data_IF_187239828055
#
_entry.id   IF_187239828055
#
_cell.length_a   1.000
_cell.length_b   1.000
_cell.length_c   1.000
_cell.angle_alpha   90.00
_cell.angle_beta   90.00
_cell.angle_gamma   90.00
#
_symmetry.space_group_name_H-M   'P 1'
#
loop_
_entity.id
_entity.type
_entity.pdbx_description
1 polymer ?
#
# COMPACT_ATOMS: atom_id res chain seq x y z
N UNK A 1 77.16 0.65 41.59
CA UNK A 1 77.25 -0.37 40.38
C UNK A 1 75.84 -0.05 40.48
N UNK A 2 75.24 0.67 39.20
CA UNK A 2 74.04 0.50 38.88
C UNK A 2 74.01 -0.24 37.62
N UNK A 3 72.68 -1.47 38.44
CA UNK A 3 71.93 -2.28 37.45
C UNK A 3 70.90 -2.06 36.48
N UNK A 4 71.46 -1.75 35.30
CA UNK A 4 70.34 -1.31 34.60
C UNK A 4 69.63 -2.48 34.29
N UNK A 5 68.09 -2.79 34.62
CA UNK A 5 67.67 -3.60 34.13
C UNK A 5 67.44 -3.84 32.96
N UNK A 6 67.60 -4.59 31.80
CA UNK A 6 66.60 -4.77 30.78
C UNK A 6 65.65 -5.85 30.38
N UNK A 7 64.46 -5.44 30.58
CA UNK A 7 63.17 -5.84 29.97
C UNK A 7 63.81 -6.69 28.44
N UNK A 8 64.03 -7.90 28.40
CA UNK A 8 63.58 -8.47 26.90
C UNK A 8 62.13 -9.28 26.75
N UNK A 9 61.63 -8.06 26.09
CA UNK A 9 60.29 -8.70 25.25
C UNK A 9 60.45 -10.12 24.50
N UNK A 10 60.43 -11.11 25.27
CA UNK A 10 59.88 -12.99 24.62
C UNK A 10 59.73 -12.67 23.09
N UNK A 11 59.19 -12.11 22.42
CA UNK A 11 58.37 -12.02 21.47
C UNK A 11 59.53 -11.63 19.88
N UNK A 12 59.87 -12.20 19.62
CA UNK A 12 60.63 -12.15 18.03
C UNK A 12 60.02 -10.84 17.28
N UNK A 13 58.40 -10.59 16.94
CA UNK A 13 57.63 -9.96 16.62
C UNK A 13 57.26 -8.45 16.81
N UNK A 14 58.03 -8.34 18.19
CA UNK A 14 57.69 -7.26 18.87
C UNK A 14 58.49 -6.03 18.02
N UNK A 15 58.08 -4.47 17.36
CA UNK A 15 58.63 -3.41 17.69
C UNK A 15 57.72 -2.72 17.73
N UNK A 16 58.14 -1.08 18.60
CA UNK A 16 57.06 -0.05 18.52
C UNK A 16 56.34 0.46 17.55
N UNK A 17 56.46 0.06 16.18
CA UNK A 17 56.23 0.64 15.15
C UNK A 17 54.83 -0.49 15.07
N UNK A 18 54.69 -1.89 15.93
CA UNK A 18 53.69 -2.78 15.54
C UNK A 18 52.69 -2.73 16.62
N UNK A 19 52.77 -1.44 17.72
CA UNK A 19 52.38 -1.41 18.65
C UNK A 19 50.80 -0.75 18.86
N UNK A 20 49.21 -1.43 18.63
CA UNK A 20 48.32 -0.41 18.09
C UNK A 20 47.98 0.28 19.18
N UNK A 21 47.45 1.80 18.83
CA UNK A 21 47.25 2.57 20.24
C UNK A 21 46.34 2.14 21.46
N UNK A 22 46.26 2.09 22.81
CA UNK A 22 45.87 1.73 23.42
C UNK A 22 44.33 1.69 23.08
N UNK A 23 44.04 3.23 22.40
CA UNK A 23 42.61 3.99 22.05
C UNK A 23 42.11 2.15 21.37
N UNK A 24 42.69 2.04 20.14
CA UNK A 24 42.35 1.39 18.95
C UNK A 24 42.04 -0.02 19.85
N UNK A 25 43.12 -0.53 20.79
CA UNK A 25 42.68 -2.33 21.00
C UNK A 25 41.60 -1.93 22.26
N UNK A 26 41.23 -0.82 23.13
CA UNK A 26 39.91 -0.82 23.78
C UNK A 26 38.45 -0.61 22.81
N UNK A 27 39.01 -0.22 21.30
CA UNK A 27 37.59 -0.02 20.50
C UNK A 27 37.39 -1.35 20.28
N UNK A 28 38.22 -2.04 19.74
CA UNK A 28 38.42 -3.23 18.93
C UNK A 28 37.67 -4.07 20.16
N UNK A 29 38.26 -4.27 21.43
CA UNK A 29 37.26 -4.82 22.51
C UNK A 29 36.15 -4.65 22.54
N UNK A 30 35.83 -2.68 22.73
CA UNK A 30 34.08 -2.96 22.57
C UNK A 30 33.56 -3.59 21.36
N UNK A 31 34.02 -3.60 20.38
CA UNK A 31 33.43 -3.77 18.71
C UNK A 31 33.43 -5.70 19.81
N UNK A 32 34.02 -6.15 19.94
CA UNK A 32 33.89 -7.66 20.06
C UNK A 32 32.83 -8.03 21.22
N UNK A 33 32.85 -6.88 22.50
CA UNK A 33 31.86 -7.51 23.36
C UNK A 33 30.65 -6.75 23.33
N UNK A 34 30.44 -5.99 21.95
CA UNK A 34 29.24 -4.83 21.98
C UNK A 34 27.98 -5.59 22.42
N UNK A 35 27.47 -6.82 22.19
CA UNK A 35 26.96 -7.70 22.42
C UNK A 35 26.54 -8.05 23.60
N UNK A 36 27.18 -8.49 24.89
CA UNK A 36 27.39 -8.05 26.18
C UNK A 36 27.27 -6.71 26.81
N UNK A 37 28.26 -5.93 25.91
CA UNK A 37 28.14 -4.52 27.31
C UNK A 37 28.36 -3.44 26.17
N UNK A 38 26.95 -3.05 25.26
CA UNK A 38 26.59 -2.27 24.29
C UNK A 38 26.55 -0.41 24.84
N UNK A 39 27.91 -0.23 25.51
CA UNK A 39 28.56 1.07 25.81
C UNK A 39 28.77 2.21 24.69
N UNK A 40 27.15 2.45 23.19
CA UNK A 40 28.07 2.94 22.27
C UNK A 40 27.81 4.32 22.73
N UNK A 41 26.65 4.80 23.84
CA UNK A 41 26.61 6.20 24.21
C UNK A 41 27.30 7.13 24.90
N UNK A 42 28.48 6.13 25.66
CA UNK A 42 29.12 6.79 26.70
C UNK A 42 30.52 6.66 26.05
N UNK A 43 30.60 6.99 24.49
CA UNK A 43 31.62 6.74 23.70
C UNK A 43 31.79 8.14 23.17
N UNK A 44 32.94 9.36 22.62
CA UNK A 44 33.06 10.05 22.07
C UNK A 44 33.11 9.95 21.03
N UNK A 45 32.25 10.99 19.87
CA UNK A 45 31.82 10.74 18.83
C UNK A 45 32.36 10.25 17.71
N UNK A 46 33.76 10.46 17.61
CA UNK A 46 34.94 10.10 17.06
C UNK A 46 34.98 8.56 17.33
N UNK A 47 34.62 8.32 18.29
CA UNK A 47 34.98 6.83 18.72
C UNK A 47 33.47 6.02 18.30
N UNK A 48 32.59 6.59 18.33
CA UNK A 48 30.84 6.04 18.19
C UNK A 48 30.99 5.48 16.95
N UNK A 49 31.56 6.25 15.65
CA UNK A 49 31.87 6.12 14.57
C UNK A 49 32.54 4.99 14.04
N UNK A 50 33.86 5.11 14.69
CA UNK A 50 35.06 3.66 14.76
C UNK A 50 34.48 2.27 14.98
N UNK A 51 33.31 2.45 15.86
CA UNK A 51 32.95 1.63 16.62
C UNK A 51 31.50 0.78 15.54
N UNK A 52 30.74 1.72 15.11
CA UNK A 52 29.50 1.67 14.47
C UNK A 52 30.27 0.86 12.95
N UNK A 53 31.44 1.19 12.32
CA UNK A 53 31.95 1.23 11.28
C UNK A 53 32.10 -0.46 10.85
N UNK A 54 32.42 -0.83 12.41
CA UNK A 54 33.24 -2.24 12.45
C UNK A 54 32.07 -3.25 13.10
N UNK A 55 30.94 -2.75 13.68
CA UNK A 55 29.87 -3.50 14.22
C UNK A 55 29.30 -4.62 13.25
N UNK A 56 29.62 -6.25 14.14
CA UNK A 56 28.62 -6.82 13.43
C UNK A 56 27.06 -6.38 12.87
N UNK A 57 26.67 -6.89 11.75
CA UNK A 57 25.32 -6.84 11.04
C UNK A 57 24.33 -8.03 11.43
N UNK A 58 25.03 -8.97 11.85
CA UNK A 58 24.12 -10.39 12.54
C UNK A 58 23.90 -10.01 13.98
N UNK A 59 24.32 -8.61 14.82
CA UNK A 59 23.63 -8.46 16.45
C UNK A 59 22.60 -8.43 16.54
N UNK A 60 22.05 -8.91 17.83
CA UNK A 60 20.72 -9.26 18.02
C UNK A 60 19.85 -7.84 17.80
N UNK A 61 18.65 -7.41 17.31
CA UNK A 61 18.14 -6.43 17.32
C UNK A 61 17.54 -5.72 18.47
N UNK A 62 17.49 -6.31 19.84
CA UNK A 62 17.39 -6.22 21.05
C UNK A 62 18.66 -5.48 21.54
N UNK A 63 19.39 -5.75 21.08
CA UNK A 63 21.49 -4.76 21.34
C UNK A 63 21.18 -3.79 20.45
N UNK A 64 20.73 -3.52 18.97
CA UNK A 64 20.98 -2.77 18.45
C UNK A 64 20.05 -1.38 18.09
N UNK A 65 18.72 -1.97 18.12
CA UNK A 65 17.99 -1.05 17.52
C UNK A 65 17.29 0.19 18.68
N UNK A 66 17.70 0.13 19.52
CA UNK A 66 17.98 1.36 20.33
C UNK A 66 18.79 2.45 20.88
N UNK A 67 19.96 1.68 20.31
CA UNK A 67 21.38 1.99 20.62
C UNK A 67 22.37 2.85 19.41
N UNK A 68 21.58 1.98 18.14
CA UNK A 68 22.44 2.58 17.11
C UNK A 68 21.53 3.08 16.18
N UNK A 69 21.99 4.44 16.68
CA UNK A 69 21.19 5.23 15.30
C UNK A 69 21.85 5.84 14.09
N UNK A 70 23.22 5.68 13.95
CA UNK A 70 24.16 5.30 12.91
C UNK A 70 23.42 4.61 11.58
N UNK A 71 23.01 5.66 10.43
CA UNK A 71 22.41 5.04 9.29
C UNK A 71 23.42 4.28 8.40
N UNK A 72 24.88 4.52 8.59
CA UNK A 72 25.59 3.66 8.15
C UNK A 72 25.88 2.25 8.35
N UNK A 73 25.52 2.04 9.78
CA UNK A 73 25.25 0.69 10.35
C UNK A 73 23.29 -0.42 9.46
N UNK A 74 23.16 0.87 9.52
CA UNK A 74 21.67 -0.07 8.67
C UNK A 74 21.58 0.10 7.25
N UNK A 75 22.55 1.19 7.01
CA UNK A 75 23.10 0.55 5.35
C UNK A 75 23.63 -0.59 5.10
N UNK A 76 24.49 -1.17 6.01
CA UNK A 76 25.35 -2.41 5.94
C UNK A 76 23.89 -3.39 6.11
N UNK A 77 23.67 -3.68 7.30
CA UNK A 77 22.43 -4.45 7.81
C UNK A 77 21.27 -4.92 6.27
N UNK A 78 20.90 -3.70 5.20
CA UNK A 78 20.37 -3.74 4.73
C UNK A 78 20.80 -4.56 3.74
N UNK A 79 22.00 -4.01 3.51
CA UNK A 79 22.37 -4.58 1.61
C UNK A 79 22.52 -5.64 1.71
N UNK A 80 23.15 -6.04 2.89
CA UNK A 80 23.50 -8.07 3.28
C UNK A 80 22.13 -8.33 3.05
N UNK A 81 21.38 -7.99 3.79
CA UNK A 81 20.00 -8.83 3.72
C UNK A 81 19.36 -8.98 2.15
N UNK A 82 19.40 -7.39 1.39
CA UNK A 82 18.29 -7.54 0.41
C UNK A 82 19.23 -6.73 -0.43
N UNK A 83 19.07 -7.56 -1.96
CA UNK A 83 19.59 -7.48 -2.95
C UNK A 83 19.48 -6.08 -3.39
N UNK A 84 18.29 -5.67 -3.46
CA UNK A 84 17.67 -4.04 -4.01
C UNK A 84 17.47 -3.51 -2.18
N UNK A 85 18.19 -2.12 -2.59
CA UNK A 85 17.80 -1.33 -1.81
C UNK A 85 17.69 0.06 -2.00
N UNK A 86 16.23 0.40 -2.24
CA UNK A 86 16.13 2.09 -2.63
C UNK A 86 15.61 2.56 -1.07
N UNK A 87 16.08 3.45 -0.43
CA UNK A 87 15.87 4.16 0.60
C UNK A 87 14.97 5.23 0.28
N UNK A 88 14.74 6.06 -1.02
CA UNK A 88 14.50 7.31 -1.07
C UNK A 88 12.80 6.95 -0.66
N UNK A 89 11.93 5.73 -0.79
CA UNK A 89 10.73 5.14 -0.38
C UNK A 89 10.45 5.22 1.21
N UNK A 90 11.55 5.27 1.76
CA UNK A 90 11.63 5.68 3.24
C UNK A 90 12.18 6.55 3.93
N UNK A 91 12.19 8.09 3.42
CA UNK A 91 12.32 9.31 3.90
C UNK A 91 14.28 9.28 4.28
N UNK A 92 14.41 8.74 3.07
CA UNK A 92 16.09 8.61 3.00
C UNK A 92 16.66 7.73 4.33
N UNK A 93 15.73 7.00 5.17
CA UNK A 93 16.14 6.49 6.24
C UNK A 93 16.74 5.41 6.43
N UNK A 94 17.82 4.59 6.45
CA UNK A 94 18.12 3.35 6.46
C UNK A 94 17.50 2.23 7.41
N UNK A 95 17.69 2.66 8.61
CA UNK A 95 17.02 2.48 9.99
C UNK A 95 15.21 1.92 9.65
N UNK A 96 14.55 3.18 9.26
CA UNK A 96 13.45 2.66 9.00
C UNK A 96 13.12 1.90 7.55
N UNK A 97 13.48 1.86 6.67
CA UNK A 97 13.49 0.59 5.32
C UNK A 97 13.78 -0.54 6.34
N UNK A 98 15.19 -0.83 7.13
CA UNK A 98 15.48 -2.05 8.10
C UNK A 98 14.13 -2.67 8.33
N UNK A 99 13.51 -1.87 9.28
CA UNK A 99 12.25 -1.83 10.29
C UNK A 99 11.09 -2.35 9.36
N UNK A 100 10.69 -1.79 8.75
CA UNK A 100 9.56 -2.06 7.31
C UNK A 100 9.57 -2.91 7.41
N UNK A 101 10.69 -3.23 6.36
CA UNK A 101 11.06 -4.82 5.61
C UNK A 101 10.98 -6.03 6.06
N UNK A 102 12.01 -5.53 7.50
CA UNK A 102 12.00 -6.95 8.52
C UNK A 102 10.79 -7.46 8.71
N UNK A 103 10.00 -6.53 9.41
CA UNK A 103 8.69 -6.59 9.72
C UNK A 103 7.69 -6.99 9.14
N UNK A 104 7.39 -6.55 8.05
CA UNK A 104 7.06 -7.09 6.71
C UNK A 104 6.96 -8.56 6.60
N UNK A 105 8.37 -8.94 6.15
CA UNK A 105 9.17 -10.20 6.76
C UNK A 105 8.73 -11.28 6.88
N UNK A 106 8.64 -10.97 8.17
CA UNK A 106 7.55 -11.79 9.20
C UNK A 106 6.57 -12.05 8.95
N UNK A 107 5.89 -11.03 9.07
CA UNK A 107 4.39 -11.23 8.46
C UNK A 107 4.11 -11.74 7.21
N UNK A 108 4.94 -12.01 6.26
CA UNK A 108 4.55 -12.29 5.10
C UNK A 108 5.14 -13.96 4.83
N UNK A 109 5.60 -14.16 5.62
CA UNK A 109 6.22 -15.86 6.03
C UNK A 109 5.83 -16.08 7.49
N UNK A 110 4.16 -15.08 8.16
CA UNK A 110 3.94 -16.14 9.66
C UNK A 110 2.64 -17.23 9.27
N UNK A 111 3.05 -18.21 9.46
CA UNK A 111 2.25 -19.43 9.60
C UNK A 111 1.67 -19.50 10.78
N UNK A 112 0.03 -19.08 10.60
CA UNK A 112 -0.29 -19.31 12.12
C UNK A 112 -0.58 -20.47 12.93
N UNK A 113 -0.56 -20.84 13.68
CA UNK A 113 -0.16 -22.43 14.47
C UNK A 113 0.86 -22.55 14.15
N UNK A 114 1.66 -21.92 13.18
CA UNK A 114 3.47 -23.16 13.44
C UNK A 114 4.46 -21.92 14.00
N UNK A 115 4.02 -20.25 13.56
CA UNK A 115 5.38 -19.73 13.80
C UNK A 115 4.38 -18.81 14.95
N UNK A 116 5.70 -18.93 16.20
CA UNK A 116 5.26 -18.06 17.46
C UNK A 116 4.86 -16.77 17.48
N UNK A 117 3.97 -16.19 17.72
CA UNK A 117 3.11 -15.07 18.02
C UNK A 117 4.20 -14.04 18.88
N UNK A 118 4.89 -14.26 19.16
CA UNK A 118 6.21 -13.29 20.47
C UNK A 118 7.26 -13.04 19.30
N UNK A 119 7.00 -13.65 17.96
CA UNK A 119 8.29 -12.89 16.85
C UNK A 119 7.80 -11.75 16.74
N UNK A 120 6.60 -11.31 16.21
CA UNK A 120 6.02 -10.39 15.98
C UNK A 120 6.08 -9.09 17.06
N UNK A 121 5.76 -9.68 18.47
CA UNK A 121 5.13 -8.78 19.58
C UNK A 121 6.47 -8.23 19.71
N UNK A 122 7.59 -8.88 20.05
CA UNK A 122 8.79 -8.73 20.78
C UNK A 122 9.52 -7.52 19.82
N UNK A 123 9.33 -7.68 18.65
CA UNK A 123 9.83 -6.28 17.84
C UNK A 123 9.47 -4.96 17.87
N UNK A 124 7.76 -5.14 18.44
CA UNK A 124 6.99 -4.12 18.35
C UNK A 124 8.06 -2.60 19.04
N UNK A 125 8.26 -2.70 20.37
CA UNK A 125 9.21 -1.85 21.08
C UNK A 125 10.31 -1.60 20.12
N UNK A 126 10.66 -2.39 19.55
CA UNK A 126 12.15 -2.04 19.08
C UNK A 126 11.32 -1.17 16.97
N UNK A 127 10.47 -1.27 17.15
CA UNK A 127 10.43 -0.66 15.25
C UNK A 127 8.96 -0.14 15.72
N UNK A 128 8.52 0.27 16.44
CA UNK A 128 7.06 1.31 16.80
C UNK A 128 7.29 2.95 16.63
N UNK A 129 9.03 3.21 16.79
CA UNK A 129 9.10 4.48 15.88
C UNK A 129 9.58 4.79 15.28
N UNK A 130 9.68 3.81 14.19
CA UNK A 130 9.77 4.24 12.83
C UNK A 130 9.40 3.56 11.54
N UNK A 131 8.22 2.67 11.84
CA UNK A 131 6.87 2.24 10.82
C UNK A 131 6.11 2.99 10.18
N UNK A 132 6.08 3.55 9.72
CA UNK A 132 4.88 4.33 9.00
C UNK A 132 4.24 3.78 7.88
N UNK A 133 4.61 2.83 7.05
CA UNK A 133 4.08 1.85 6.16
C UNK A 133 4.52 0.42 6.35
N UNK A 134 3.06 -0.60 5.90
CA UNK A 134 3.30 -1.62 6.09
C UNK A 134 3.05 -2.21 4.94
N UNK A 135 3.35 -2.50 4.05
CA UNK A 135 3.46 -3.79 2.89
C UNK A 135 3.52 -5.08 2.67
N UNK A 136 2.17 -5.79 2.76
CA UNK A 136 1.83 -7.11 3.18
C UNK A 136 1.29 -7.99 2.02
N UNK A 137 2.17 -8.44 1.03
CA UNK A 137 2.27 -8.79 -0.31
C UNK A 137 1.33 -9.82 -0.60
N UNK A 138 1.36 -10.77 0.98
CA UNK A 138 0.61 -12.52 1.03
C UNK A 138 0.39 -12.52 2.52
N UNK A 139 -0.48 -13.53 2.69
CA UNK A 139 -0.69 -14.04 4.05
C UNK A 139 -0.73 -15.10 3.59
N UNK A 140 0.57 -16.40 4.66
CA UNK A 140 0.33 -18.14 4.51
C UNK A 140 -0.91 -17.80 5.58
N UNK A 141 -1.96 -19.25 4.70
CA UNK A 141 -2.34 -19.80 5.74
C UNK A 141 -1.87 -20.61 6.47
N UNK A 142 -2.78 -21.26 7.98
CA UNK A 142 -2.53 -22.09 8.60
C UNK A 142 -1.91 -23.61 7.96
N UNK A 143 -1.14 -24.46 8.44
CA UNK A 143 -1.06 -25.83 7.88
C UNK A 143 -2.22 -26.92 8.05
N UNK A 144 -2.63 -27.34 7.55
CA UNK A 144 -3.21 -28.45 8.10
C UNK A 144 -2.79 -29.69 8.02
N UNK A 145 -2.82 -30.22 9.79
CA UNK A 145 -2.37 -30.92 9.98
C UNK A 145 -3.43 -32.66 9.77
N UNK A 146 -2.75 -33.16 8.34
CA UNK A 146 -3.45 -34.08 8.31
C UNK A 146 -3.97 -35.39 8.91
N UNK A 147 -5.30 -35.42 9.52
CA UNK A 147 -6.04 -36.11 10.11
C UNK A 147 -5.54 -37.68 9.26
N UNK A 148 -4.57 -38.25 9.41
CA UNK A 148 -4.57 -39.37 9.01
C UNK A 148 -4.71 -40.21 10.40
N UNK A 149 -5.66 -41.47 10.19
CA UNK A 149 -6.01 -42.53 11.01
C UNK A 149 -6.83 -41.72 12.02
N UNK A 150 -8.31 -42.74 12.22
CA UNK A 150 -8.51 -43.68 11.80
C UNK A 150 -10.44 -43.36 11.32
N UNK A 151 -10.56 -44.09 10.33
CA UNK A 151 -12.11 -44.90 9.78
C UNK A 151 -12.09 -45.66 8.32
N UNK A 152 -11.60 -46.85 9.15
CA UNK A 152 -11.99 -47.72 7.79
C UNK A 152 -13.61 -47.94 7.60
N UNK A 153 -13.84 -48.51 6.36
CA UNK A 153 -14.68 -48.42 5.54
C UNK A 153 -16.15 -47.72 5.75
N UNK A 154 -16.82 -47.40 4.70
CA UNK A 154 -17.58 -47.04 3.99
C UNK A 154 -18.32 -46.27 2.87
N UNK A 155 -18.54 -46.50 1.54
CA UNK A 155 -19.56 -46.29 0.72
C UNK A 155 -19.04 -44.59 0.04
N UNK A 156 -19.76 -44.61 -1.15
CA UNK A 156 -19.43 -43.47 -1.71
C UNK A 156 -20.70 -42.91 -1.49
N UNK A 157 -21.55 -41.77 -1.21
CA UNK A 157 -22.33 -40.76 -1.13
C UNK A 157 -21.54 -39.36 -1.86
N UNK A 158 -21.68 -38.78 -3.27
CA UNK A 158 -21.50 -37.45 -3.72
C UNK A 158 -22.79 -36.56 -2.95
N UNK A 159 -22.87 -36.32 -1.58
CA UNK A 159 -23.86 -35.30 -1.13
C UNK A 159 -22.64 -34.58 -0.13
N UNK A 160 -23.26 -33.09 -0.08
CA UNK A 160 -22.76 -31.71 0.32
C UNK A 160 -22.22 -32.23 2.05
N UNK A 161 -21.20 -32.21 1.85
CA UNK A 161 -20.95 -32.89 3.82
C UNK A 161 -20.00 -31.69 4.00
N UNK A 162 -21.13 -31.05 4.92
CA UNK A 162 -20.17 -30.31 5.56
C UNK A 162 -18.86 -30.44 6.22
N UNK A 163 -17.93 -30.11 5.36
CA UNK A 163 -16.44 -30.71 6.23
C UNK A 163 -15.93 -29.25 7.29
N UNK A 164 -16.44 -29.86 8.45
CA UNK A 164 -16.29 -29.21 9.56
C UNK A 164 -15.00 -27.91 9.68
N UNK A 165 -15.17 -27.39 8.87
CA UNK A 165 -14.06 -26.26 8.51
C UNK A 165 -13.39 -26.09 9.77
N UNK A 166 -12.37 -26.26 10.16
CA UNK A 166 -11.50 -26.01 11.11
C UNK A 166 -10.46 -24.34 10.49
N UNK A 167 -11.28 -23.39 11.52
CA UNK A 167 -11.17 -21.92 10.32
C UNK A 167 -9.38 -22.13 10.44
N UNK A 168 -9.63 -21.40 9.28
CA UNK A 168 -8.13 -21.23 8.93
C UNK A 168 -7.64 -19.89 8.93
N UNK A 169 -7.74 -19.14 10.03
CA UNK A 169 -7.62 -17.78 10.27
C UNK A 169 -5.99 -17.38 10.20
N UNK A 170 -6.17 -15.90 9.47
CA UNK A 170 -4.39 -15.38 8.89
C UNK A 170 -4.23 -14.87 10.45
N UNK A 171 -3.18 -14.21 10.42
CA UNK A 171 -2.47 -13.43 11.77
C UNK A 171 -3.23 -12.57 12.04
N UNK A 172 -4.12 -12.16 13.11
CA UNK A 172 -4.83 -11.26 13.58
C UNK A 172 -3.96 -9.83 13.77
N UNK A 173 -3.73 -8.82 12.86
CA UNK A 173 -2.89 -7.66 12.93
C UNK A 173 -3.48 -6.99 13.55
N UNK A 174 -4.25 -7.03 14.51
CA UNK A 174 -4.88 -5.91 15.53
C UNK A 174 -3.94 -5.52 16.62
N UNK A 175 -3.59 -6.46 17.19
CA UNK A 175 -2.27 -6.42 18.57
C UNK A 175 -1.38 -5.17 17.95
N UNK A 176 -0.62 -5.59 16.90
CA UNK A 176 0.29 -4.82 15.88
C UNK A 176 0.18 -3.76 15.54
N UNK A 177 -0.97 -2.90 14.76
CA UNK A 177 -0.91 -2.27 13.62
C UNK A 177 -1.32 -0.89 15.08
N UNK A 178 -2.35 -1.37 16.00
CA UNK A 178 -2.68 -0.86 16.94
C UNK A 178 -1.65 -0.55 17.68
N UNK A 179 -0.31 -0.82 17.67
CA UNK A 179 0.55 -0.46 18.51
C UNK A 179 1.89 0.41 18.30
N UNK A 180 1.35 0.49 16.36
CA UNK A 180 2.00 1.46 16.09
C UNK A 180 1.73 2.80 15.65
N UNK A 181 2.15 3.51 16.26
CA UNK A 181 2.05 4.96 16.50
C UNK A 181 2.22 5.92 15.60
N UNK A 182 2.72 5.44 14.55
CA UNK A 182 3.54 6.21 13.56
C UNK A 182 2.86 5.76 11.74
N UNK A 183 2.11 4.80 12.35
CA UNK A 183 1.55 3.73 10.85
C UNK A 183 0.82 4.85 10.23
N UNK A 184 0.97 5.15 8.57
CA UNK A 184 0.25 6.09 8.14
C UNK A 184 -0.46 5.24 6.65
N UNK A 185 0.64 4.26 6.03
CA UNK A 185 -0.12 3.62 5.11
C UNK A 185 0.14 2.11 5.51
N UNK A 186 -1.30 1.37 5.03
CA UNK A 186 -1.17 -0.14 5.55
C UNK A 186 -1.56 -0.44 4.35
N UNK A 187 -0.91 -1.45 3.48
CA UNK A 187 -1.11 -2.36 1.97
C UNK A 187 -1.09 -3.85 2.79
N UNK A 188 -2.37 -4.48 2.17
CA UNK A 188 -2.34 -5.79 2.41
C UNK A 188 -3.15 -6.48 1.37
N UNK A 189 -2.43 -7.51 1.16
CA UNK A 189 -3.03 -8.26 -0.16
C UNK A 189 -3.09 -9.90 0.29
N UNK A 190 -4.46 -10.30 0.68
CA UNK A 190 -4.47 -11.58 1.36
C UNK A 190 -5.16 -12.83 0.08
N UNK A 191 -3.63 -12.93 -0.55
CA UNK A 191 -3.15 -14.24 -1.40
C UNK A 191 -1.65 -14.88 -1.41
N UNK A 192 -1.25 -15.89 -1.80
CA UNK A 192 -0.30 -16.38 -1.57
C UNK A 192 -0.52 -16.49 -2.73
N UNK A 193 1.10 -15.91 -2.80
CA UNK A 193 2.47 -15.58 -4.15
C UNK A 193 3.16 -17.65 -4.47
N UNK A 194 3.37 -18.09 -4.05
CA UNK A 194 3.51 -19.55 -4.58
C UNK A 194 3.62 -20.72 -4.23
N UNK A 195 2.02 -21.62 -4.06
CA UNK A 195 1.85 -22.71 -3.35
C UNK A 195 1.99 -24.01 -3.63
N UNK A 196 3.26 -24.19 -4.23
CA UNK A 196 4.24 -25.08 -4.81
C UNK A 196 3.17 -26.42 -5.20
N UNK A 197 3.15 -27.23 -5.00
CA UNK A 197 2.55 -28.88 -5.07
C UNK A 197 1.61 -28.81 -3.92
N UNK A 198 1.18 -28.15 -3.26
CA UNK A 198 0.03 -27.98 -2.27
C UNK A 198 -1.22 -26.86 -2.33
N UNK A 199 -1.17 -27.09 -3.46
CA UNK A 199 -2.13 -25.73 -3.93
C UNK A 199 -3.57 -26.40 -3.34
N UNK A 200 -4.39 -25.13 -2.21
CA UNK A 200 -5.93 -25.54 -1.77
C UNK A 200 -6.44 -24.03 -2.29
N UNK A 201 -7.71 -24.15 -2.80
CA UNK A 201 -8.76 -22.98 -2.96
C UNK A 201 -8.38 -21.84 -1.34
N UNK A 202 -8.73 -22.81 -0.55
CA UNK A 202 -8.55 -22.75 1.16
C UNK A 202 -7.59 -21.45 1.33
N UNK A 203 -6.46 -21.59 0.91
CA UNK A 203 -5.30 -21.04 0.91
C UNK A 203 -5.38 -19.28 0.68
N UNK A 204 -6.62 -19.26 -0.01
CA UNK A 204 -6.32 -17.22 -0.63
C UNK A 204 -7.44 -17.06 0.24
N UNK A 205 -8.29 -17.32 1.17
CA UNK A 205 -9.84 -17.27 1.65
C UNK A 205 -9.60 -16.25 3.05
N UNK A 206 -9.92 -15.05 2.22
CA UNK A 206 -9.70 -13.70 3.59
C UNK A 206 -11.23 -13.88 3.78
N UNK A 207 -11.25 -14.48 5.06
CA UNK A 207 -12.30 -15.04 6.01
C UNK A 207 -13.29 -13.57 6.48
N UNK A 208 -14.52 -14.00 7.11
CA UNK A 208 -15.39 -13.16 7.49
C UNK A 208 -15.08 -12.49 9.28
N UNK A 209 -13.55 -13.30 9.63
CA UNK A 209 -13.17 -13.29 11.04
C UNK A 209 -11.65 -12.36 10.56
N UNK A 210 -11.09 -12.59 9.22
CA UNK A 210 -10.06 -11.59 9.51
C UNK A 210 -10.79 -10.30 9.05
N UNK A 211 -11.15 -10.12 8.28
CA UNK A 211 -12.32 -9.05 8.15
C UNK A 211 -12.61 -8.15 8.64
N UNK A 212 -13.12 -9.07 10.04
CA UNK A 212 -13.74 -8.30 11.29
C UNK A 212 -12.50 -7.87 12.24
N UNK A 213 -11.41 -8.75 12.17
CA UNK A 213 -10.28 -7.89 12.79
C UNK A 213 -9.31 -7.01 12.15
N UNK A 214 -9.31 -7.23 10.86
CA UNK A 214 -9.11 -5.79 9.94
C UNK A 214 -9.70 -4.91 10.32
N UNK A 215 -11.47 -5.00 9.93
CA UNK A 215 -12.01 -3.60 10.62
C UNK A 215 -11.92 -2.93 11.57
N UNK A 216 -11.49 -3.79 12.90
CA UNK A 216 -11.81 -3.21 13.69
C UNK A 216 -10.33 -2.69 14.14
N UNK A 217 -9.37 -3.08 13.47
CA UNK A 217 -7.77 -2.57 13.98
C UNK A 217 -7.72 -1.32 13.12
N UNK A 218 -8.48 -1.38 12.12
CA UNK A 218 -7.96 0.05 10.73
C UNK A 218 -8.93 1.19 11.57
N UNK A 219 -9.97 0.64 12.33
CA UNK A 219 -10.90 1.70 13.37
C UNK A 219 -10.02 2.64 13.96
N UNK A 220 -9.01 1.92 14.95
CA UNK A 220 -8.28 2.72 15.56
C UNK A 220 -6.80 3.19 15.21
N UNK A 221 -6.32 2.82 13.93
CA UNK A 221 -5.19 3.55 13.16
C UNK A 221 -5.61 5.26 13.24
N UNK A 222 -6.06 5.51 14.15
CA UNK A 222 -6.25 7.32 13.83
C UNK A 222 -4.55 8.00 13.09
N UNK A 223 -3.81 8.03 12.59
CA UNK A 223 -2.84 8.34 12.36
C UNK A 223 -2.76 7.69 10.23
N UNK A 224 -3.79 6.54 10.03
CA UNK A 224 -3.88 5.68 9.15
C UNK A 224 -4.04 6.62 7.82
N UNK A 225 -3.34 7.21 6.68
CA UNK A 225 -3.60 8.08 5.41
C UNK A 225 -4.06 7.28 4.84
N UNK A 226 -3.63 6.22 4.15
CA UNK A 226 -3.36 5.08 2.68
C UNK A 226 -4.25 3.72 3.44
N UNK A 227 -4.90 3.52 3.04
CA UNK A 227 -5.79 1.92 3.28
C UNK A 227 -5.68 1.44 2.24
N UNK A 228 -4.85 -0.28 1.70
CA UNK A 228 -5.15 -1.18 0.55
C UNK A 228 -4.90 -2.04 0.54
N UNK A 229 -6.66 -2.53 0.41
CA UNK A 229 -6.69 -4.20 0.31
C UNK A 229 -7.08 -4.62 -1.26
N UNK A 230 -5.85 -5.18 -1.64
CA UNK A 230 -6.18 -5.70 -3.18
C UNK A 230 -6.24 -6.63 -3.16
N UNK A 231 -6.37 -7.63 -4.17
CA UNK A 231 -6.50 -8.82 -4.47
C UNK A 231 -6.65 -9.45 -3.47
N UNK A 232 -7.74 -9.38 -2.49
CA UNK A 232 -7.98 -10.00 -1.24
C UNK A 232 -9.50 -10.56 -1.08
N UNK A 233 -9.91 -10.94 -1.99
CA UNK A 233 -11.50 -11.37 -2.86
C UNK A 233 -12.74 -11.18 -1.36
N UNK A 234 -12.23 -9.33 -1.27
CA UNK A 234 -13.60 -8.70 -0.40
C UNK A 234 -14.65 -8.56 -0.86
N UNK A 235 -15.84 -9.06 -0.66
CA UNK A 235 -17.16 -9.11 -0.99
C UNK A 235 -17.85 -8.61 -0.56
N UNK A 236 -18.95 -8.34 -1.23
CA UNK A 236 -20.66 -7.16 -0.44
C UNK A 236 -20.76 -7.21 0.49
N UNK A 237 -20.54 -8.12 1.79
CA UNK A 237 -20.66 -8.37 3.22
C UNK A 237 -19.06 -8.22 3.92
N UNK A 238 -17.81 -7.89 3.48
CA UNK A 238 -16.96 -7.75 3.79
C UNK A 238 -16.93 -6.63 3.71
N UNK A 239 -16.96 -5.75 2.53
CA UNK A 239 -16.95 -4.27 2.26
C UNK A 239 -18.10 -3.70 3.13
N UNK A 240 -19.43 -4.10 3.31
CA UNK A 240 -20.48 -3.46 4.10
C UNK A 240 -19.60 -3.67 5.85
N UNK A 241 -18.77 -4.66 6.19
CA UNK A 241 -18.20 -4.72 7.22
C UNK A 241 -17.01 -3.55 7.17
N UNK A 242 -16.44 -3.52 6.37
CA UNK A 242 -15.01 -2.41 6.23
C UNK A 242 -15.94 -1.43 6.61
N UNK A 243 -16.60 -1.07 5.54
CA UNK A 243 -17.08 0.52 5.27
C UNK A 243 -17.63 1.13 6.26
N UNK A 244 -18.69 0.54 7.25
CA UNK A 244 -19.36 0.68 8.42
C UNK A 244 -18.48 1.12 9.76
N UNK A 245 -16.91 0.80 9.30
CA UNK A 245 -15.85 0.92 11.04
C UNK A 245 -14.90 2.10 9.75
N UNK A 246 -15.12 2.25 8.70
CA UNK A 246 -14.36 3.44 8.10
C UNK A 246 -14.88 4.33 7.68
N UNK A 247 -16.17 4.56 8.42
CA UNK A 247 -17.46 5.97 8.61
C UNK A 247 -16.48 7.01 9.95
N UNK A 248 -16.58 8.26 8.82
CA UNK A 248 -15.91 9.11 9.39
C UNK A 248 -14.42 9.02 10.50
N UNK A 249 -13.61 7.60 9.52
CA UNK A 249 -12.10 8.22 9.78
C UNK A 249 -11.58 9.34 9.63
N UNK A 250 -10.43 9.64 10.75
CA UNK A 250 -10.09 10.84 11.43
C UNK A 250 -9.40 11.67 10.04
N UNK A 251 -8.40 10.45 9.93
CA UNK A 251 -7.39 10.99 8.68
C UNK A 251 -7.33 10.09 7.33
N UNK A 252 -8.20 9.24 7.14
CA UNK A 252 -8.12 8.47 6.19
C UNK A 252 -8.32 9.03 4.96
N UNK A 253 -7.13 9.19 3.71
CA UNK A 253 -7.32 10.13 2.19
C UNK A 253 -7.16 9.16 1.21
N UNK A 254 -7.22 8.16 1.12
CA UNK A 254 -6.89 7.11 0.07
C UNK A 254 -7.23 5.60 0.15
N UNK A 255 -8.10 4.76 -0.17
CA UNK A 255 -8.35 3.88 -0.23
C UNK A 255 -8.99 2.81 -1.55
N UNK A 256 -8.02 1.97 -1.33
CA UNK A 256 -7.84 1.19 -2.19
C UNK A 256 -8.18 -0.19 -2.47
N UNK A 257 -9.15 -0.35 -2.96
CA UNK A 257 -9.88 -2.14 -2.84
C UNK A 257 -9.91 -2.53 -4.68
N UNK A 258 -8.56 -2.38 -5.48
CA UNK A 258 -9.10 -2.72 -6.65
C UNK A 258 -8.36 -4.18 -6.39
N UNK A 259 -9.37 -4.95 -7.73
CA UNK A 259 -9.05 -6.82 -8.00
C UNK A 259 -9.99 -7.35 -6.56
N UNK A 260 -11.17 -6.94 -6.06
CA UNK A 260 -12.43 -7.80 -4.93
C UNK A 260 -13.49 -7.97 -5.87
N UNK A 261 -14.12 -8.32 -5.43
CA UNK A 261 -15.79 -8.81 -5.33
C UNK A 261 -16.86 -7.92 -4.93
N UNK A 262 -17.18 -6.53 -4.96
CA UNK A 262 -17.47 -5.50 -4.14
C UNK A 262 -18.73 -5.63 -5.29
N UNK A 263 -18.64 -5.55 -6.23
CA UNK A 263 -20.01 -5.88 -6.91
C UNK A 263 -21.01 -4.68 -6.43
N UNK A 264 -22.83 -4.50 -6.42
CA UNK A 264 -23.58 -3.68 -6.72
C UNK A 264 -24.06 -2.89 -5.11
N UNK A 265 -23.74 -4.09 -4.44
CA UNK A 265 -24.55 -3.99 -2.96
C UNK A 265 -23.07 -3.82 -1.96
N UNK A 266 -21.97 -3.82 -2.26
CA UNK A 266 -20.88 -3.25 -2.01
C UNK A 266 -20.63 -1.66 -2.32
N UNK A 267 -20.62 -1.48 -3.58
CA UNK A 267 -21.03 -0.15 -4.23
C UNK A 267 -21.69 0.33 -3.25
N UNK A 268 -22.56 0.42 -3.01
CA UNK A 268 -23.92 0.82 -2.46
C UNK A 268 -23.10 1.66 -1.01
N UNK A 269 -22.78 0.65 -0.20
CA UNK A 269 -22.02 0.64 1.20
C UNK A 269 -21.05 1.94 1.12
N UNK A 270 -20.56 1.61 -0.41
CA UNK A 270 -19.10 2.61 -0.70
C UNK A 270 -19.52 3.98 -0.96
N UNK A 271 -20.68 4.21 -1.80
CA UNK A 271 -21.20 5.58 -2.12
C UNK A 271 -21.97 6.30 -0.57
N UNK A 272 -22.63 5.56 0.33
CA UNK A 272 -22.50 6.60 1.89
C UNK A 272 -21.37 6.76 2.53
N UNK A 273 -20.15 5.57 2.41
CA UNK A 273 -18.55 6.26 2.73
C UNK A 273 -18.39 7.62 2.04
N UNK A 274 -18.49 7.62 0.78
CA UNK A 274 -17.95 8.76 -0.21
C UNK A 274 -18.29 9.94 0.30
N UNK A 275 -19.70 10.03 0.94
CA UNK A 275 -20.41 11.45 1.61
C UNK A 275 -20.23 11.67 2.87
N UNK A 276 -19.43 10.19 3.67
CA UNK A 276 -19.81 10.59 5.21
C UNK A 276 -17.75 10.59 5.71
N UNK A 277 -16.84 10.92 4.43
CA UNK A 277 -15.35 10.51 4.20
C UNK A 277 -14.66 12.13 4.01
N UNK A 278 -13.56 11.66 4.56
CA UNK A 278 -12.39 12.62 3.45
C UNK A 278 -11.48 12.27 2.67
N UNK A 279 -12.03 10.79 2.13
CA UNK A 279 -11.06 10.48 1.04
C UNK A 279 -10.94 11.07 -0.22
N UNK A 280 -9.81 11.78 -0.47
CA UNK A 280 -9.16 12.14 -1.77
C UNK A 280 -9.23 11.05 -3.12
N UNK A 281 -8.85 10.27 -2.90
CA UNK A 281 -8.58 8.56 -3.25
C UNK A 281 -9.12 7.79 -3.59
N UNK A 282 -10.22 7.12 -4.39
CA UNK A 282 -11.16 6.12 -4.27
C UNK A 282 -10.21 5.06 -5.13
N UNK A 283 -10.01 3.89 -5.71
CA UNK A 283 -9.34 2.59 -6.52
C UNK A 283 -10.49 1.67 -6.47
N UNK A 284 -11.05 1.45 -7.62
CA UNK A 284 -12.26 0.23 -7.37
C UNK A 284 -12.20 -0.46 -8.62
N UNK A 285 -11.01 -0.40 -9.38
CA UNK A 285 -11.13 -0.94 -10.40
C UNK A 285 -11.24 -2.67 -10.30
N UNK A 286 -11.54 -3.30 -11.15
CA UNK A 286 -12.13 -4.55 -10.91
C UNK A 286 -12.39 -5.07 -10.01
N UNK A 287 -14.04 -4.75 -9.98
CA UNK A 287 -14.91 -5.21 -8.68
C UNK A 287 -16.49 -5.60 -9.42
N UNK A 288 -16.13 -6.40 -10.55
CA UNK A 288 -17.46 -6.31 -11.17
C UNK A 288 -19.15 -5.53 -10.35
N UNK A 289 -18.54 -4.33 -10.35
CA UNK A 289 -19.63 -2.92 -10.54
C UNK A 289 -20.32 -3.18 -11.83
N UNK A 290 -21.68 -3.21 -11.41
CA UNK A 290 -22.68 -2.68 -12.58
C UNK A 290 -23.41 -1.27 -12.44
N UNK A 291 -24.26 -1.21 -12.81
CA UNK A 291 -24.78 0.22 -13.52
C UNK A 291 -25.70 0.75 -11.92
N UNK A 292 -26.07 -0.30 -10.96
CA UNK A 292 -26.84 0.23 -9.91
C UNK A 292 -25.80 0.15 -8.66
N UNK A 293 -24.90 -0.29 -8.54
CA UNK A 293 -23.44 0.31 -7.62
C UNK A 293 -22.95 1.51 -8.49
N UNK A 294 -23.10 1.69 -9.47
CA UNK A 294 -22.81 3.18 -10.39
C UNK A 294 -23.01 3.64 -9.69
N UNK A 295 -24.90 3.69 -10.02
CA UNK A 295 -25.90 4.93 -9.70
C UNK A 295 -25.19 5.36 -7.78
N UNK A 296 -25.02 4.53 -6.83
CA UNK A 296 -25.33 4.57 -5.67
C UNK A 296 -23.67 5.54 -5.26
N UNK A 297 -22.61 5.08 -5.79
CA UNK A 297 -21.36 5.63 -6.32
C UNK A 297 -21.51 6.91 -6.56
N UNK A 298 -21.97 7.28 -7.35
CA UNK A 298 -22.57 8.79 -8.42
C UNK A 298 -23.74 9.56 -7.34
N UNK A 299 -24.15 9.18 -6.87
CA UNK A 299 -24.81 9.61 -5.35
C UNK A 299 -24.30 10.00 -4.24
N UNK A 300 -23.09 9.43 -4.15
CA UNK A 300 -21.94 9.91 -2.64
C UNK A 300 -21.29 10.68 -3.56
N UNK A 301 -20.92 10.87 -4.77
CA UNK A 301 -20.00 11.67 -5.83
C UNK A 301 -20.47 12.97 -5.65
N UNK A 302 -21.86 12.82 -5.47
CA UNK A 302 -22.63 14.74 -5.88
C UNK A 302 -22.74 15.07 -4.73
N UNK A 303 -22.66 14.34 -3.36
CA UNK A 303 -22.36 14.98 -2.37
C UNK A 303 -20.49 15.31 -1.34
N UNK A 304 -20.08 14.30 -2.16
CA UNK A 304 -18.68 15.00 -2.03
C UNK A 304 -17.83 15.66 -2.35
N UNK A 305 -16.95 16.34 -1.71
CA UNK A 305 -16.33 17.96 -1.59
C UNK A 305 -14.88 17.41 -1.71
N UNK A 306 -14.37 16.41 -1.04
CA UNK A 306 -13.22 16.11 -0.71
C UNK A 306 -12.65 14.76 -1.98
N UNK A 307 -13.24 14.24 -2.25
CA UNK A 307 -12.78 13.26 -3.47
C UNK A 307 -12.37 13.81 -4.53
N UNK A 308 -11.26 13.69 -5.34
CA UNK A 308 -10.46 13.92 -5.99
C UNK A 308 -10.52 12.83 -7.19
N UNK A 309 -10.53 11.88 -7.02
CA UNK A 309 -9.94 10.43 -7.83
C UNK A 309 -10.78 9.49 -7.41
N UNK A 310 -11.40 9.01 -8.27
CA UNK A 310 -11.98 7.86 -8.39
C UNK A 310 -11.58 7.20 -10.19
N UNK A 311 -11.80 5.84 -9.86
CA UNK A 311 -10.62 5.06 -10.51
C UNK A 311 -12.06 3.89 -10.31
N UNK A 312 -12.75 3.17 -11.48
CA UNK A 312 -13.80 2.24 -11.97
C UNK A 312 -13.50 1.96 -13.03
N UNK A 313 -11.91 1.58 -13.54
CA UNK A 313 -11.63 0.79 -14.60
C UNK A 313 -11.97 -0.60 -14.63
N UNK A 314 -12.94 -1.17 -15.79
CA UNK A 314 -12.35 -2.90 -15.80
C UNK A 314 -13.64 -3.29 -14.81
N UNK A 315 -14.71 -2.58 -14.65
CA UNK A 315 -16.24 -2.76 -14.09
C UNK A 315 -17.18 -3.28 -15.45
N UNK A 316 -18.22 -2.84 -14.31
CA UNK A 316 -19.41 -3.02 -15.96
C UNK A 316 -20.53 -2.08 -15.70
N UNK A 317 -20.00 -0.81 -15.28
CA UNK A 317 -20.62 0.00 -14.98
C UNK A 317 -22.18 0.87 -16.09
N UNK A 318 -21.58 0.22 -17.56
CA UNK A 318 -23.11 0.23 -18.57
C UNK A 318 -23.26 1.48 -18.17
N UNK A 319 -24.20 2.13 -19.82
CA UNK A 319 -24.67 3.42 -19.87
C UNK A 319 -25.63 3.75 -18.77
N UNK A 320 -26.16 3.27 -18.22
CA UNK A 320 -27.49 3.85 -17.18
C UNK A 320 -26.46 4.30 -15.90
N UNK A 321 -25.28 3.85 -15.38
CA UNK A 321 -24.18 3.98 -14.58
C UNK A 321 -23.15 5.13 -14.97
N UNK A 322 -23.15 5.15 -16.32
CA UNK A 322 -22.07 5.96 -16.72
C UNK A 322 -22.93 7.30 -16.48
N UNK A 323 -24.07 7.76 -17.22
CA UNK A 323 -25.14 8.51 -17.20
C UNK A 323 -25.14 9.24 -15.56
N UNK A 324 -25.42 8.41 -14.61
CA UNK A 324 -25.24 8.94 -13.46
C UNK A 324 -24.69 9.26 -13.10
N UNK A 325 -23.09 8.70 -13.05
CA UNK A 325 -22.16 9.35 -12.26
C UNK A 325 -21.85 10.88 -13.67
N UNK A 326 -22.07 10.95 -15.04
CA UNK A 326 -22.26 11.85 -15.19
C UNK A 326 -23.09 13.66 -15.01
N UNK A 327 -24.25 13.08 -14.46
CA UNK A 327 -24.93 13.61 -13.66
C UNK A 327 -24.87 14.37 -12.26
N UNK A 328 -23.83 13.14 -11.67
CA UNK A 328 -23.38 13.86 -10.52
C UNK A 328 -22.10 14.86 -10.56
N UNK A 329 -21.36 14.62 -12.08
CA UNK A 329 -20.47 15.54 -12.50
C UNK A 329 -20.78 17.36 -12.76
N UNK A 330 -21.76 17.16 -13.02
CA UNK A 330 -22.59 18.95 -13.56
C UNK A 330 -22.48 19.43 -11.97
N UNK A 331 -22.77 18.62 -11.04
CA UNK A 331 -22.68 19.73 -9.55
C UNK A 331 -21.59 19.34 -8.57
N UNK A 332 -20.84 18.31 -8.73
CA UNK A 332 -19.58 17.84 -7.88
C UNK A 332 -18.22 19.04 -8.99
N UNK A 333 -17.79 19.73 -7.68
CA UNK A 333 -16.59 20.72 -7.59
C UNK A 333 -15.48 20.15 -7.16
N UNK A 334 -14.97 18.85 -6.65
CA UNK A 334 -13.92 18.27 -6.12
C UNK A 334 -13.52 17.40 -6.91
N UNK A 335 -13.85 16.11 -7.94
CA UNK A 335 -13.48 15.72 -8.96
C UNK A 335 -12.22 16.08 -10.04
N UNK A 336 -11.46 15.45 -9.82
CA UNK A 336 -10.03 16.43 -10.39
C UNK A 336 -9.92 15.20 -12.03
N UNK A 337 -10.15 13.59 -11.13
CA UNK A 337 -9.83 12.76 -12.32
C UNK A 337 -10.98 11.27 -11.96
N UNK A 338 -11.38 11.44 -13.16
CA UNK A 338 -11.92 9.79 -13.32
C UNK A 338 -11.36 8.82 -14.48
N UNK A 339 -11.68 7.36 -13.97
CA UNK A 339 -11.05 6.20 -14.73
C UNK A 339 -12.61 5.97 -14.68
N UNK A 340 -13.38 5.30 -16.21
CA UNK A 340 -14.02 4.95 -16.51
C UNK A 340 -13.76 3.56 -17.93
N UNK A 341 -12.52 3.80 -18.43
CA UNK A 341 -11.83 2.77 -19.05
C UNK A 341 -12.49 1.04 -19.10
N UNK A 342 -12.67 0.53 -20.03
CA UNK A 342 -13.57 -1.19 -19.88
C UNK A 342 -14.49 -0.82 -18.80
N UNK A 343 -15.27 -0.30 -19.26
CA UNK A 343 -16.90 -0.51 -18.51
C UNK A 343 -17.76 -0.84 -19.32
N UNK A 344 -18.16 -1.10 -20.81
CA UNK A 344 -19.52 -1.43 -21.56
C UNK A 344 -20.13 0.14 -21.72
N UNK A 345 -19.34 1.20 -21.63
CA UNK A 345 -20.18 2.61 -21.73
C UNK A 345 -20.46 2.79 -23.57
N UNK A 346 -21.58 3.60 -23.96
CA UNK A 346 -21.74 3.85 -25.07
C UNK A 346 -22.32 5.24 -25.60
N UNK A 347 -22.85 5.44 -26.61
CA UNK A 347 -23.19 6.80 -26.84
C UNK A 347 -24.23 7.62 -25.82
N UNK A 348 -25.12 6.95 -24.93
CA UNK A 348 -25.83 7.91 -24.22
C UNK A 348 -25.19 8.16 -23.40
N UNK A 349 -24.00 7.84 -22.48
CA UNK A 349 -23.10 8.46 -21.82
C UNK A 349 -22.25 9.63 -22.29
N UNK A 350 -21.82 9.14 -23.86
CA UNK A 350 -21.15 10.94 -24.33
C UNK A 350 -21.98 11.54 -24.20
N UNK A 351 -23.15 11.73 -24.25
CA UNK A 351 -24.75 12.46 -24.68
C UNK A 351 -24.84 13.30 -22.54
N UNK A 352 -24.30 13.23 -21.62
CA UNK A 352 -24.07 13.34 -20.45
C UNK A 352 -23.05 13.98 -20.40
N UNK A 353 -21.72 13.17 -20.95
CA UNK A 353 -20.70 13.67 -20.83
C UNK A 353 -19.74 14.82 -21.25
N UNK A 354 -21.08 15.12 -23.02
CA UNK A 354 -20.68 16.47 -23.60
C UNK A 354 -20.96 17.96 -22.54
N UNK A 355 -22.37 17.73 -21.64
CA UNK A 355 -22.43 18.67 -21.30
C UNK A 355 -21.92 18.58 -19.71
N UNK A 356 -20.84 17.86 -19.33
CA UNK A 356 -19.86 18.04 -18.23
C UNK A 356 -19.46 18.75 -18.98
N UNK A 357 -18.11 18.54 -19.85
CA UNK A 357 -17.11 18.79 -20.25
C UNK A 357 -17.15 20.54 -20.65
N UNK A 358 -18.37 20.62 -20.88
CA UNK A 358 -19.12 22.12 -21.33
C UNK A 358 -19.40 23.39 -19.61
N UNK A 359 -19.79 21.97 -19.02
CA UNK A 359 -20.17 22.93 -17.67
C UNK A 359 -19.04 23.07 -16.42
N UNK A 360 -18.67 21.47 -16.36
CA UNK A 360 -17.62 20.95 -15.13
C UNK A 360 -16.03 21.75 -15.51
N UNK A 361 -15.95 22.52 -14.61
CA UNK A 361 -14.57 23.34 -14.61
C UNK A 361 -12.95 22.87 -13.91
N UNK A 362 -13.69 21.85 -13.10
CA UNK A 362 -12.54 20.67 -12.53
C UNK A 362 -12.03 20.11 -12.55
N UNK A 363 -12.58 19.05 -13.01
CA UNK A 363 -12.37 17.67 -14.17
C UNK A 363 -11.24 18.09 -14.68
N UNK A 364 -10.16 17.57 -14.83
CA UNK A 364 -8.87 17.18 -15.76
C UNK A 364 -8.24 16.26 -16.15
N UNK A 365 -8.54 15.04 -15.89
CA UNK A 365 -7.99 13.77 -16.43
C UNK A 365 -9.80 12.69 -16.47
N UNK A 366 -10.08 12.27 -17.97
CA UNK A 366 -11.06 11.59 -18.11
C UNK A 366 -10.48 10.46 -18.85
N UNK A 367 -11.13 8.85 -18.61
CA UNK A 367 -10.29 7.77 -19.43
C UNK A 367 -11.39 7.52 -19.49
N UNK A 368 -11.84 7.03 -21.05
CA UNK A 368 -13.04 6.17 -21.36
C UNK A 368 -12.74 5.13 -22.23
N UNK A 369 -10.89 5.07 -22.25
CA UNK A 369 -10.01 3.88 -22.98
C UNK A 369 -10.89 2.06 -23.23
N UNK A 370 -10.97 1.80 -24.32
CA UNK A 370 -11.66 0.08 -23.93
C UNK A 370 -12.95 0.40 -24.02
N UNK A 371 -14.24 1.50 -24.25
CA UNK A 371 -15.32 1.50 -24.72
C UNK A 371 -15.75 1.35 -26.16
N UNK A 372 -17.22 1.38 -26.13
CA UNK A 372 -17.93 1.17 -27.70
C UNK A 372 -18.73 2.73 -27.61
N UNK A 373 -18.21 3.67 -27.36
CA UNK A 373 -18.55 5.13 -27.66
C UNK A 373 -18.70 5.35 -29.13
N UNK A 374 -18.70 4.64 -29.99
CA UNK A 374 -19.15 5.20 -31.24
C UNK A 374 -18.41 6.62 -31.98
N UNK A 375 -18.81 6.34 -33.53
CA UNK A 375 -18.35 7.82 -34.28
C UNK A 375 -19.21 9.20 -33.83
N UNK A 376 -20.60 8.85 -33.37
CA UNK A 376 -21.07 9.73 -33.13
C UNK A 376 -21.10 10.35 -31.48
N UNK A 377 -20.43 9.35 -30.40
CA UNK A 377 -20.62 9.51 -29.24
C UNK A 377 -18.65 10.53 -28.98
N UNK A 378 -18.01 10.17 -30.09
CA UNK A 378 -16.89 11.15 -30.73
C UNK A 378 -17.28 12.63 -30.63
N UNK A 379 -18.11 12.75 -31.80
CA UNK A 379 -18.65 14.29 -32.27
C UNK A 379 -19.42 14.79 -30.78
N UNK A 380 -19.92 14.10 -29.84
CA UNK A 380 -20.95 14.78 -28.67
C UNK A 380 -19.78 15.03 -27.47
N UNK A 381 -19.06 14.68 -27.83
CA UNK A 381 -17.72 14.70 -26.73
C UNK A 381 -16.94 15.84 -26.81
N UNK A 382 -16.21 16.10 -28.87
CA UNK A 382 -16.23 16.67 -29.19
C UNK A 382 -16.48 18.12 -28.77
N UNK A 383 -17.85 18.35 -29.32
CA UNK A 383 -18.79 19.85 -28.96
C UNK A 383 -18.55 19.90 -27.67
N UNK A 384 -18.96 18.72 -26.85
CA UNK A 384 -18.54 19.63 -25.06
C UNK A 384 -17.18 20.40 -24.76
N UNK A 385 -16.14 19.59 -25.52
CA UNK A 385 -14.74 20.46 -25.79
C UNK A 385 -15.13 21.45 -26.01
N UNK A 386 -15.42 21.91 -26.97
CA UNK A 386 -15.17 23.52 -27.59
C UNK A 386 -14.86 24.60 -26.85
N UNK A 387 -15.29 25.14 -25.34
CA UNK A 387 -15.38 25.97 -25.00
C UNK A 387 -14.25 25.30 -23.36
N UNK A 388 -13.98 23.54 -23.49
CA UNK A 388 -13.12 23.64 -22.09
C UNK A 388 -12.00 23.77 -22.26
N UNK A 389 -11.57 24.32 -21.02
CA UNK A 389 -9.97 24.80 -20.62
C UNK A 389 -9.36 24.48 -19.53
N UNK A 390 -10.00 23.16 -18.93
CA UNK A 390 -9.79 22.58 -17.71
C UNK A 390 -9.21 21.19 -18.08
N UNK A 391 -9.78 20.24 -18.56
CA UNK A 391 -9.39 19.22 -19.05
C UNK A 391 -7.86 18.65 -19.76
N UNK A 392 -7.21 18.31 -18.78
CA UNK A 392 -5.80 18.50 -19.58
C UNK A 392 -5.14 16.89 -20.40
N UNK A 393 -6.21 15.97 -19.95
CA UNK A 393 -5.95 14.50 -20.12
C UNK A 393 -7.81 13.54 -20.53
N UNK A 394 -7.37 13.28 -21.68
CA UNK A 394 -8.67 12.36 -22.34
C UNK A 394 -7.93 11.79 -22.74
N UNK A 395 -8.67 9.81 -22.42
CA UNK A 395 -8.11 8.59 -23.22
C UNK A 395 -9.47 8.22 -23.95
N UNK A 396 -9.28 8.37 -25.32
CA UNK A 396 -10.25 7.33 -26.03
C UNK A 396 -9.75 6.22 -26.91
N UNK A 397 -8.75 5.73 -26.42
CA UNK A 397 -7.98 4.21 -26.93
C UNK A 397 -8.93 3.31 -27.13
N UNK A 398 -9.30 2.51 -28.18
CA UNK A 398 -9.95 1.57 -28.70
C UNK A 398 -11.49 1.86 -28.01
N UNK A 399 -11.81 3.09 -28.24
CA UNK A 399 -13.18 3.56 -28.01
C UNK A 399 -14.42 3.72 -28.97
N UNK A 400 -13.64 3.69 -30.15
CA UNK A 400 -14.43 3.51 -31.54
C UNK A 400 -15.07 4.78 -32.15
N UNK A 401 -14.21 5.88 -31.46
CA UNK A 401 -14.14 6.80 -32.22
C UNK A 401 -13.42 7.33 -33.58
N UNK A 402 -13.92 7.98 -34.31
CA UNK A 402 -13.20 8.66 -35.67
C UNK A 402 -12.00 9.26 -35.59
N UNK A 403 -11.05 8.82 -36.12
CA UNK A 403 -9.25 9.28 -36.03
C UNK A 403 -9.25 10.47 -36.39
N UNK A 404 -10.34 11.09 -36.94
CA UNK A 404 -10.07 12.36 -37.07
C UNK A 404 -10.30 13.38 -35.88
N UNK A 405 -12.17 13.18 -35.59
CA UNK A 405 -12.62 13.34 -34.45
C UNK A 405 -11.59 13.80 -33.30
N UNK A 406 -10.95 12.30 -33.29
CA UNK A 406 -9.81 11.66 -31.73
C UNK A 406 -9.09 12.73 -31.96
N UNK A 407 -8.41 13.31 -33.33
CA UNK A 407 -7.40 13.77 -33.72
C UNK A 407 -7.19 15.29 -33.00
N UNK A 408 -8.82 15.98 -33.15
CA UNK A 408 -9.40 17.43 -32.60
C UNK A 408 -9.45 17.18 -31.08
N UNK A 409 -10.02 16.44 -30.44
CA UNK A 409 -10.01 16.50 -29.19
C UNK A 409 -8.48 16.23 -28.95
N UNK A 410 -7.70 15.64 -29.22
CA UNK A 410 -6.70 15.47 -28.78
C UNK A 410 -5.28 16.66 -28.78
N UNK A 411 -6.23 17.63 -29.85
CA UNK A 411 -5.32 18.96 -30.15
C UNK A 411 -5.86 20.17 -29.05
N UNK A 412 -6.98 19.93 -28.37
CA UNK A 412 -8.19 20.89 -27.81
C UNK A 412 -6.96 20.57 -26.38
N UNK A 413 -7.20 19.04 -25.92
CA UNK A 413 -6.55 18.30 -24.28
C UNK A 413 -5.22 18.90 -24.89
N UNK A 414 -4.24 18.60 -25.85
CA UNK A 414 -2.96 19.42 -25.32
C UNK A 414 -2.48 20.96 -25.46
N UNK A 415 -3.71 21.78 -25.77
CA UNK A 415 -3.74 23.13 -26.03
C UNK A 415 -3.65 23.65 -24.39
N UNK A 416 -5.13 22.77 -23.71
CA UNK A 416 -5.03 23.13 -22.46
C UNK A 416 -3.53 22.83 -21.49
N UNK A 417 -3.00 21.77 -21.77
CA UNK A 417 -2.28 20.82 -20.93
C UNK A 417 -1.40 22.11 -21.04
N UNK A 418 -0.72 22.74 -22.04
CA UNK A 418 0.13 23.57 -22.74
C UNK A 418 -0.13 25.00 -21.84
N UNK A 419 -1.21 25.52 -21.74
CA UNK A 419 -1.72 26.44 -21.24
C UNK A 419 -1.56 26.66 -20.03
N UNK A 420 -1.66 25.23 -19.33
CA UNK A 420 -1.54 25.21 -17.62
C UNK A 420 -0.04 25.02 -17.49
N UNK A 421 0.74 24.51 -18.04
CA UNK A 421 2.54 24.59 -18.23
C UNK A 421 3.18 26.14 -18.11
N UNK A 422 2.18 27.04 -19.22
CA UNK A 422 2.53 27.82 -19.55
C UNK A 422 2.51 28.96 -18.38
N UNK A 423 1.36 28.70 -17.73
CA UNK A 423 1.03 29.51 -16.54
C UNK A 423 1.91 29.22 -15.13
N UNK A 424 2.01 27.76 -14.99
CA UNK A 424 3.05 27.12 -13.61
C UNK A 424 4.57 27.81 -14.40
N UNK A 425 4.90 28.10 -15.30
CA UNK A 425 6.41 29.15 -15.58
C UNK A 425 6.15 30.77 -15.28
N UNK A 426 5.19 31.11 -15.31
CA UNK A 426 4.67 32.61 -15.15
C UNK A 426 4.92 32.56 -13.48
N UNK A 427 3.83 31.93 -12.96
CA UNK A 427 3.83 31.51 -11.39
C UNK A 427 4.72 30.35 -11.02
N UNK A 428 5.82 30.58 -10.57
CA UNK A 428 6.98 29.08 -10.05
C UNK A 428 5.85 29.60 -8.44
N UNK A 429 5.03 28.14 -7.98
CA UNK A 429 4.87 28.06 -6.98
C UNK A 429 6.16 27.94 -6.10
N UNK A 430 6.13 28.96 -4.74
CA UNK A 430 7.18 28.63 -4.16
C UNK A 430 7.78 27.19 -3.25
N UNK A 431 8.56 26.54 -3.84
CA UNK A 431 9.09 25.34 -2.74
C UNK A 431 8.62 25.60 -1.53
N UNK A 432 7.85 24.56 -0.92
CA UNK A 432 7.44 25.00 0.64
C UNK A 432 9.02 24.65 1.30
N UNK A 433 9.82 25.19 2.00
CA UNK A 433 11.52 25.53 2.26
C UNK A 433 11.47 24.20 3.38
#
# INVERSE_FOLDING_TARGET
>A
SFYTRRCITEDPSWSLVTVPHLTELCLQHIIHNFEKNPILNYLLPEHQRKVVDKLSTSLPLTVTANIVSHEDYWKRCCIERWQVCDVSNYGDSWKRMFFERHLENILKFFIPNTTDPKQVLELIPLCKGYVRKLDINQFLPPVRVDQKEESNDLADTEEDADFNEAYTHHYDLKELITALPHLEELHLTYDVKSCGMNFEWSLFNFTEQDCSNLAAAVKMCHNLKVFKLTRSKVDDDKIKLLARNLLDHPCLLELDLSHNLIRDNGAQALGKLISHSRLETLNLCNNQIRHLGAQALAQGLAESSTLTSLNLRLNFVEDKGGEAIGHALLTNTSLKSLHLGSNNLSEPTTAVFSQVLARNTTLTSINFSCNHLGLDGGKQLLEGLANNKTLTELDLRHAEVEQETDFLIHQIVWANREAVRLGSLQHPTAEPL
#
